data_IF_291829079212
#
_entry.id   IF_291829079212
#
_cell.length_a   1.000
_cell.length_b   1.000
_cell.length_c   1.000
_cell.angle_alpha   90.00
_cell.angle_beta   90.00
_cell.angle_gamma   90.00
#
_symmetry.space_group_name_H-M   'P 1'
#
loop_
_entity.id
_entity.type
_entity.pdbx_description
1 polymer ?
#
# COMPACT_ATOMS: atom_id res chain seq x y z
N UNK A 1 -17.92 27.29 60.16
CA UNK A 1 -17.48 26.56 58.86
C UNK A 1 -16.13 26.19 58.43
N UNK A 2 -15.10 25.42 58.66
CA UNK A 2 -14.06 24.95 58.68
C UNK A 2 -13.60 25.12 56.83
N UNK A 3 -13.28 26.39 56.72
CA UNK A 3 -12.37 27.34 55.50
C UNK A 3 -11.54 26.68 54.79
N UNK A 4 -10.26 26.12 55.49
CA UNK A 4 -9.38 25.48 55.10
C UNK A 4 -9.74 23.73 54.60
N UNK A 5 -10.91 23.22 54.99
CA UNK A 5 -11.19 21.69 55.06
C UNK A 5 -11.98 22.02 53.53
N UNK A 6 -12.44 23.32 53.36
CA UNK A 6 -13.58 24.26 51.59
C UNK A 6 -12.31 23.79 50.86
N UNK A 7 -11.26 24.58 50.89
CA UNK A 7 -10.44 25.04 50.29
C UNK A 7 -9.46 23.55 49.68
N UNK A 8 -8.89 22.49 50.62
CA UNK A 8 -8.63 21.73 50.27
C UNK A 8 -9.09 20.91 49.39
N UNK A 9 -10.61 20.28 49.54
CA UNK A 9 -11.54 19.75 48.77
C UNK A 9 -11.81 20.52 47.20
N UNK A 10 -11.84 21.83 47.27
CA UNK A 10 -11.58 22.68 45.95
C UNK A 10 -10.09 22.05 45.52
N UNK A 11 -9.17 22.17 46.10
CA UNK A 11 -7.80 22.02 45.50
C UNK A 11 -8.06 20.68 44.76
N UNK A 12 -8.39 19.48 45.47
CA UNK A 12 -8.20 18.09 45.04
C UNK A 12 -9.45 18.41 43.74
N UNK A 13 -10.38 18.73 43.69
CA UNK A 13 -11.19 18.65 42.60
C UNK A 13 -10.52 19.71 41.48
N UNK A 14 -9.97 20.53 41.47
CA UNK A 14 -9.09 21.19 40.57
C UNK A 14 -7.99 20.35 39.85
N UNK A 15 -7.28 19.42 40.82
CA UNK A 15 -6.03 18.87 40.51
C UNK A 15 -6.93 17.47 39.78
N UNK A 16 -7.68 16.78 39.63
CA UNK A 16 -8.73 16.16 39.23
C UNK A 16 -8.98 16.50 38.08
N UNK A 17 -9.82 17.45 37.88
CA UNK A 17 -9.80 18.04 36.57
C UNK A 17 -8.79 18.32 35.88
N UNK A 18 -7.78 18.83 36.25
CA UNK A 18 -6.96 18.74 35.37
C UNK A 18 -5.91 17.65 34.91
N UNK A 19 -5.70 16.44 35.62
CA UNK A 19 -5.66 14.82 35.51
C UNK A 19 -6.43 14.60 34.56
N UNK A 20 -7.74 14.39 34.26
CA UNK A 20 -8.45 14.43 33.55
C UNK A 20 -8.73 14.85 31.93
N UNK A 21 -8.71 16.50 31.81
CA UNK A 21 -8.22 17.11 30.91
C UNK A 21 -7.09 17.04 29.74
N UNK A 22 -5.61 16.51 30.78
CA UNK A 22 -4.72 16.43 30.76
C UNK A 22 -4.46 15.16 29.91
N UNK A 23 -5.43 13.57 30.38
CA UNK A 23 -5.67 12.68 29.86
C UNK A 23 -6.45 12.73 28.31
N UNK A 24 -7.46 13.58 28.76
CA UNK A 24 -8.35 14.31 27.47
C UNK A 24 -7.57 13.91 26.30
N UNK A 25 -6.45 15.25 26.49
CA UNK A 25 -5.46 15.75 25.97
C UNK A 25 -4.88 15.09 25.22
N UNK A 26 -4.25 14.02 26.13
CA UNK A 26 -3.26 12.68 25.60
C UNK A 26 -4.06 11.76 24.89
N UNK A 27 -4.95 11.94 24.80
CA UNK A 27 -5.72 10.67 23.67
C UNK A 27 -6.14 11.42 22.51
N UNK A 28 -6.38 12.71 22.42
CA UNK A 28 -6.66 13.51 21.25
C UNK A 28 -5.47 13.48 20.40
N UNK A 29 -4.27 14.69 21.20
CA UNK A 29 -3.22 14.24 20.28
C UNK A 29 -2.87 13.04 19.59
N UNK A 30 -3.04 11.93 20.34
CA UNK A 30 -3.21 10.39 19.64
C UNK A 30 -3.54 10.72 18.51
N UNK A 31 -4.73 10.61 18.67
CA UNK A 31 -5.75 10.64 17.52
C UNK A 31 -5.55 11.21 16.10
N UNK A 32 -4.88 12.73 16.38
CA UNK A 32 -4.62 13.75 16.04
C UNK A 32 -3.14 13.43 15.15
N UNK A 33 -2.15 12.73 15.89
CA UNK A 33 -1.24 11.97 15.25
C UNK A 33 -1.55 10.90 14.05
N UNK A 34 -2.34 9.93 14.25
CA UNK A 34 -2.59 8.91 13.72
C UNK A 34 -3.29 9.41 12.80
N UNK A 35 -4.42 10.33 12.45
CA UNK A 35 -5.26 10.82 11.79
C UNK A 35 -4.15 11.54 10.32
N UNK A 36 -3.21 12.24 10.56
CA UNK A 36 -2.33 12.80 9.99
C UNK A 36 -1.02 11.87 9.57
N UNK A 37 -0.56 11.35 10.39
CA UNK A 37 0.01 9.52 9.66
C UNK A 37 -0.72 9.18 7.97
N UNK A 38 -2.16 8.63 8.39
CA UNK A 38 -2.92 8.22 7.34
C UNK A 38 -3.25 9.26 6.17
N UNK A 39 -3.24 10.42 6.91
CA UNK A 39 -3.47 11.50 5.70
C UNK A 39 -1.99 11.88 4.66
N UNK A 40 -0.91 11.58 5.41
CA UNK A 40 0.50 11.37 4.66
C UNK A 40 0.54 10.34 3.71
N UNK A 41 0.25 9.07 4.43
CA UNK A 41 0.18 7.57 3.51
C UNK A 41 -0.60 8.01 2.39
N UNK A 42 -1.93 8.60 2.00
CA UNK A 42 -2.84 8.86 1.43
C UNK A 42 -2.34 9.79 0.25
N UNK A 43 -1.78 10.76 0.99
CA UNK A 43 -0.47 11.82 -0.18
C UNK A 43 0.46 11.18 -0.58
N UNK A 44 0.93 10.73 -0.25
CA UNK A 44 2.19 9.37 -1.05
C UNK A 44 1.14 8.40 -1.96
N UNK A 45 0.51 8.11 -1.72
CA UNK A 45 -0.32 6.92 -2.64
C UNK A 45 -0.93 8.05 -3.55
N UNK A 46 -1.42 8.96 -3.43
CA UNK A 46 -1.52 10.07 -4.88
C UNK A 46 -0.47 10.16 -5.57
N UNK A 47 0.97 10.66 -5.06
CA UNK A 47 2.16 10.62 -5.87
C UNK A 47 2.53 9.41 -6.60
N UNK A 48 2.25 8.63 -5.97
CA UNK A 48 2.88 7.53 -6.90
C UNK A 48 1.66 7.06 -8.02
N UNK A 49 0.31 7.15 -7.83
CA UNK A 49 -0.58 7.09 -8.64
C UNK A 49 -0.34 8.05 -10.24
N UNK A 50 -0.12 9.45 -9.65
CA UNK A 50 0.31 10.42 -10.76
C UNK A 50 1.50 10.04 -11.53
N UNK A 51 2.79 9.51 -11.13
CA UNK A 51 3.87 8.93 -11.26
C UNK A 51 3.70 7.71 -12.31
N UNK A 52 2.81 6.82 -11.87
CA UNK A 52 2.57 5.73 -12.60
C UNK A 52 1.33 6.71 -13.55
N UNK A 53 0.54 6.99 -13.65
CA UNK A 53 -0.11 7.92 -14.79
C UNK A 53 0.63 8.66 -16.16
N UNK A 54 1.57 9.18 -15.36
CA UNK A 54 2.55 9.98 -16.17
C UNK A 54 3.00 9.14 -16.99
N UNK A 55 4.17 7.65 -16.56
CA UNK A 55 4.50 6.72 -16.90
C UNK A 55 3.53 5.99 -18.05
N UNK A 56 2.30 5.90 -17.85
CA UNK A 56 1.74 5.36 -18.40
C UNK A 56 1.26 6.34 -20.01
N UNK A 57 1.20 7.33 -19.65
CA UNK A 57 0.78 8.66 -21.13
C UNK A 57 1.70 9.06 -21.72
N UNK A 58 3.03 8.83 -21.19
CA UNK A 58 4.33 9.47 -21.83
C UNK A 58 4.86 8.64 -22.28
N UNK A 59 4.92 7.68 -23.88
CA UNK A 59 6.15 7.15 -23.77
C UNK A 59 7.45 7.41 -23.94
N UNK A 60 7.98 8.59 -24.27
CA UNK A 60 9.56 8.92 -24.44
C UNK A 60 9.62 8.52 -23.08
N UNK A 61 8.82 9.25 -21.72
CA UNK A 61 9.42 9.42 -20.47
C UNK A 61 9.52 7.49 -20.22
N UNK A 62 8.70 7.25 -20.37
CA UNK A 62 9.03 5.44 -19.90
C UNK A 62 10.17 4.78 -20.67
N UNK A 63 10.23 5.92 -22.16
CA UNK A 63 11.94 4.83 -22.70
C UNK A 63 12.67 5.42 -21.96
N UNK A 64 12.58 6.46 -21.60
CA UNK A 64 13.78 6.95 -20.59
C UNK A 64 14.31 6.75 -19.39
N UNK A 65 12.96 6.16 -18.48
CA UNK A 65 12.99 4.99 -17.49
C UNK A 65 13.68 3.81 -17.68
N UNK A 66 13.07 3.24 -18.69
CA UNK A 66 13.55 1.71 -19.21
C UNK A 66 14.93 1.65 -19.16
N UNK A 67 15.43 2.88 -20.11
CA UNK A 67 16.99 3.02 -20.47
C UNK A 67 17.68 3.31 -19.23
N UNK A 68 17.46 4.23 -18.14
CA UNK A 68 17.74 4.60 -16.76
C UNK A 68 17.95 4.01 -15.95
N UNK A 69 16.97 2.69 -15.83
CA UNK A 69 16.82 1.79 -14.80
C UNK A 69 17.60 1.03 -15.32
N UNK A 70 18.02 0.37 -16.76
CA UNK A 70 18.60 -0.68 -17.19
C UNK A 70 17.38 -1.94 -17.77
N UNK A 71 16.36 -1.76 -17.92
CA UNK A 71 15.11 -2.60 -18.17
C UNK A 71 14.80 -3.01 -19.45
N UNK A 72 15.51 -2.88 -20.25
CA UNK A 72 15.30 -3.26 -21.80
C UNK A 72 15.60 -4.48 -21.82
N UNK A 73 16.83 -5.10 -21.85
CA UNK A 73 16.36 -7.07 -21.76
C UNK A 73 15.54 -7.42 -21.13
N UNK A 74 15.33 -7.03 -19.83
CA UNK A 74 13.82 -7.44 -19.08
C UNK A 74 12.37 -7.52 -20.43
N UNK A 75 12.31 -6.14 -20.45
CA UNK A 75 11.11 -5.91 -21.59
C UNK A 75 11.11 -6.50 -22.91
N UNK A 76 12.76 -6.61 -23.43
CA UNK A 76 12.54 -7.68 -24.31
C UNK A 76 12.00 -9.00 -24.19
N UNK A 77 12.53 -9.16 -23.68
CA UNK A 77 12.10 -11.21 -23.00
C UNK A 77 10.93 -10.91 -22.53
N UNK A 78 10.44 -10.45 -22.11
CA UNK A 78 8.96 -10.06 -21.46
C UNK A 78 7.73 -10.00 -22.68
N UNK A 79 8.14 -9.02 -23.67
CA UNK A 79 7.36 -9.03 -25.14
C UNK A 79 7.82 -10.09 -25.51
N UNK A 80 8.69 -10.80 -25.77
CA UNK A 80 9.04 -12.07 -26.33
C UNK A 80 7.66 -13.21 -26.00
N UNK A 81 7.53 -13.54 -24.39
CA UNK A 81 7.05 -14.47 -23.57
C UNK A 81 5.50 -14.00 -23.91
N UNK A 82 5.32 -13.01 -23.78
CA UNK A 82 3.82 -12.35 -23.87
C UNK A 82 3.64 -11.74 -25.41
N UNK A 83 3.88 -12.07 -26.44
CA UNK A 83 3.77 -11.64 -27.87
C UNK A 83 3.62 -10.33 -27.99
N UNK A 84 4.37 -9.40 -27.82
CA UNK A 84 4.22 -8.13 -27.65
C UNK A 84 5.37 -7.43 -28.10
N UNK A 85 5.38 -6.76 -28.50
CA UNK A 85 6.51 -5.35 -28.39
C UNK A 85 7.36 -4.82 -26.83
N UNK A 86 8.68 -4.94 -26.96
CA UNK A 86 9.46 -4.59 -25.51
C UNK A 86 8.62 -2.84 -25.51
N UNK A 87 8.05 -1.75 -26.31
CA UNK A 87 7.15 -0.65 -25.86
C UNK A 87 5.69 -1.73 -24.95
N UNK A 88 4.84 -2.01 -26.08
CA UNK A 88 4.14 -2.98 -25.01
C UNK A 88 4.21 -3.31 -24.52
N UNK A 89 5.26 -4.48 -23.55
CA UNK A 89 5.46 -4.82 -22.94
C UNK A 89 5.70 -4.03 -21.11
N UNK A 90 6.79 -3.03 -21.96
CA UNK A 90 7.07 -2.20 -20.58
C UNK A 90 5.66 -1.19 -20.34
N UNK A 91 4.52 -0.89 -21.27
CA UNK A 91 3.17 -0.41 -20.97
C UNK A 91 2.84 -1.85 -20.28
N UNK A 92 2.44 -2.58 -20.08
CA UNK A 92 1.40 -3.63 -19.68
C UNK A 92 2.32 -4.02 -18.14
N UNK A 93 4.01 -3.89 -18.20
CA UNK A 93 4.41 -4.29 -16.80
C UNK A 93 4.08 -2.80 -15.63
N UNK A 94 4.07 -1.80 -15.87
CA UNK A 94 4.02 -0.73 -15.56
C UNK A 94 2.33 -0.24 -14.56
N UNK A 95 1.79 -0.91 -16.07
CA UNK A 95 -0.10 -0.97 -15.80
C UNK A 95 0.26 -2.36 -14.20
N UNK A 96 0.62 -3.26 -14.43
CA UNK A 96 0.67 -4.70 -13.27
C UNK A 96 1.37 -3.88 -11.75
N UNK A 97 2.29 -3.08 -12.08
CA UNK A 97 3.37 -2.57 -10.75
C UNK A 97 1.73 -1.76 -10.16
N UNK A 98 1.14 -1.28 -10.78
CA UNK A 98 -0.05 0.11 -10.17
C UNK A 98 -0.76 -1.07 -9.61
N UNK A 99 -1.56 -2.02 -10.05
CA UNK A 99 -2.49 -3.03 -9.42
C UNK A 99 -1.48 -4.25 -8.48
N UNK A 100 -0.56 -4.36 -7.96
CA UNK A 100 0.65 -4.74 -7.37
C UNK A 100 0.48 -3.99 -5.99
N UNK A 101 1.07 -2.66 -6.27
CA UNK A 101 1.04 -2.13 -5.14
C UNK A 101 -0.32 -2.03 -4.53
N UNK A 102 -1.18 -1.67 -5.48
CA UNK A 102 -3.06 -1.60 -5.13
C UNK A 102 -3.34 -2.55 -4.16
N UNK A 103 -3.07 -3.58 -4.32
CA UNK A 103 -3.65 -5.14 -3.63
C UNK A 103 -2.83 -5.17 -2.61
N UNK A 104 -1.38 -4.91 -2.12
CA UNK A 104 -0.54 -4.75 -1.46
C UNK A 104 -1.12 -3.40 -0.25
N UNK A 105 -1.43 -2.51 -1.21
CA UNK A 105 -2.23 -0.87 -0.10
C UNK A 105 -3.75 -1.87 0.32
N UNK A 106 -4.20 -2.46 -0.03
CA UNK A 106 -5.47 -3.24 0.44
C UNK A 106 -5.44 -3.84 1.58
N UNK A 107 -4.23 -5.07 1.04
CA UNK A 107 -3.72 -6.09 2.42
C UNK A 107 -3.32 -5.52 3.50
N UNK A 108 -2.43 -4.44 3.35
CA UNK A 108 -1.82 -3.65 4.71
C UNK A 108 -3.28 -2.81 5.44
N UNK A 109 -4.08 -2.47 4.88
CA UNK A 109 -5.11 -2.02 5.21
C UNK A 109 -6.81 -2.64 6.15
N UNK A 110 -6.39 -3.71 5.65
CA UNK A 110 -7.46 -4.64 6.37
C UNK A 110 -7.75 -5.11 7.16
N UNK A 111 -8.94 -4.83 7.92
CA UNK A 111 -9.12 -5.05 9.18
C UNK A 111 -10.15 -6.43 10.00
N UNK A 112 -10.73 -6.55 8.30
CA UNK A 112 -11.82 -7.57 8.81
C UNK A 112 -11.62 -8.75 8.17
N UNK A 113 -12.01 -10.31 8.53
CA UNK A 113 -12.28 -10.99 7.56
C UNK A 113 -13.05 -11.41 6.48
N UNK A 114 -13.74 -10.45 6.30
CA UNK A 114 -14.85 -10.31 4.88
C UNK A 114 -13.79 -9.69 3.87
N UNK A 115 -12.91 -8.74 4.30
CA UNK A 115 -12.26 -7.72 3.02
C UNK A 115 -11.04 -8.71 2.84
N UNK A 116 -10.46 -9.73 3.99
CA UNK A 116 -9.46 -10.57 3.12
C UNK A 116 -10.04 -11.59 2.43
N UNK A 117 -11.07 -12.02 2.46
CA UNK A 117 -12.19 -13.12 1.82
C UNK A 117 -11.98 -12.12 0.30
N UNK A 118 -12.40 -10.91 0.48
CA UNK A 118 -12.48 -10.20 -1.21
C UNK A 118 -10.94 -10.33 -1.93
N UNK A 119 -10.28 -9.52 -1.04
CA UNK A 119 -8.70 -9.78 -1.67
C UNK A 119 -8.29 -11.23 -2.08
N UNK A 120 -8.71 -12.30 -1.63
CA UNK A 120 -8.29 -13.34 -1.51
C UNK A 120 -8.78 -13.72 -3.12
N UNK A 121 -10.41 -13.61 -3.21
CA UNK A 121 -10.87 -14.20 -4.59
C UNK A 121 -10.36 -12.83 -5.15
N UNK A 122 -9.93 -11.98 -5.68
CA UNK A 122 -9.05 -10.59 -6.50
C UNK A 122 -7.90 -11.50 -6.63
N UNK A 123 -7.16 -11.85 -5.98
CA UNK A 123 -5.77 -12.57 -6.21
C UNK A 123 -6.14 -13.82 -6.99
N UNK A 124 -6.69 -14.84 -6.75
CA UNK A 124 -7.19 -16.06 -7.03
C UNK A 124 -7.49 -15.86 -8.25
N UNK A 125 -8.07 -14.66 -8.60
CA UNK A 125 -8.64 -14.70 -10.55
C UNK A 125 -7.65 -13.33 -11.63
N UNK A 126 -7.12 -12.72 -10.43
CA UNK A 126 -6.27 -11.56 -11.23
C UNK A 126 -4.74 -12.00 -11.51
N UNK A 127 -4.13 -12.59 -10.25
CA UNK A 127 -3.02 -13.15 -10.58
C UNK A 127 -2.83 -14.88 -11.03
N UNK A 128 -4.00 -15.36 -11.35
CA UNK A 128 -3.96 -16.69 -12.43
C UNK A 128 -3.56 -16.47 -13.84
N UNK A 129 -4.67 -14.94 -14.18
CA UNK A 129 -3.70 -14.74 -15.43
C UNK A 129 -2.43 -14.72 -16.25
N UNK A 130 -2.35 -15.75 -17.47
CA UNK A 130 -0.75 -15.35 -17.74
C UNK A 130 0.05 -14.53 -17.83
N UNK A 131 -0.47 -13.44 -18.15
CA UNK A 131 0.45 -12.18 -18.36
C UNK A 131 0.71 -11.93 -16.82
N UNK A 132 -0.26 -11.35 -16.22
CA UNK A 132 0.11 -10.97 -14.65
C UNK A 132 0.67 -12.19 -14.00
N UNK A 133 0.59 -12.73 -13.98
CA UNK A 133 1.68 -14.09 -13.35
C UNK A 133 2.68 -13.87 -13.61
N UNK A 134 3.21 -13.78 -14.78
CA UNK A 134 4.89 -13.61 -15.39
C UNK A 134 5.35 -12.28 -14.58
N UNK A 135 3.80 -11.27 -15.18
CA UNK A 135 4.55 -9.36 -14.33
C UNK A 135 4.94 -10.28 -12.75
N UNK A 136 4.12 -10.84 -12.17
CA UNK A 136 4.40 -10.84 -10.73
C UNK A 136 5.74 -11.96 -10.45
N UNK A 137 6.05 -12.94 -11.08
CA UNK A 137 7.29 -13.51 -11.18
C UNK A 137 8.81 -13.29 -11.16
N UNK A 138 8.26 -12.17 -12.22
CA UNK A 138 9.59 -11.81 -13.37
C UNK A 138 9.88 -10.70 -12.79
N UNK A 139 8.63 -9.39 -12.45
CA UNK A 139 9.17 -7.78 -12.87
C UNK A 139 10.11 -8.17 -11.13
N UNK A 140 11.03 -6.91 -11.42
CA UNK A 140 11.98 -6.29 -10.60
C UNK A 140 11.63 -5.45 -9.39
N UNK A 141 10.05 -4.92 -9.90
CA UNK A 141 9.65 -4.23 -8.94
C UNK A 141 8.26 -4.65 -8.40
N UNK A 142 7.95 -6.23 -8.77
CA UNK A 142 7.11 -6.64 -7.70
C UNK A 142 6.66 -7.05 -6.76
N UNK A 143 7.71 -8.74 -6.07
CA UNK A 143 7.73 -9.10 -5.53
C UNK A 143 8.95 -8.57 -4.55
N UNK A 144 10.26 -8.09 -5.09
CA UNK A 144 11.36 -7.37 -4.61
C UNK A 144 10.91 -6.05 -3.69
N UNK A 145 10.13 -5.64 -4.26
CA UNK A 145 9.25 -4.17 -3.72
C UNK A 145 8.61 -4.25 -2.69
N UNK A 146 7.77 -4.93 -2.67
CA UNK A 146 6.75 -5.37 -1.41
C UNK A 146 7.04 -6.09 -0.01
N UNK A 147 6.47 -5.94 0.96
CA UNK A 147 5.93 -6.82 2.02
C UNK A 147 6.30 -8.03 1.92
N UNK A 148 6.87 -8.84 2.78
CA UNK A 148 6.67 -10.33 2.51
C UNK A 148 6.01 -10.92 2.99
N UNK A 149 5.04 -10.56 3.75
CA UNK A 149 3.67 -11.09 4.60
C UNK A 149 2.49 -11.04 3.17
N UNK A 150 2.91 -10.36 2.40
CA UNK A 150 1.81 -9.88 1.30
C UNK A 150 2.49 -10.77 -0.03
N UNK A 151 3.48 -10.92 0.05
CA UNK A 151 3.94 -11.80 -1.56
C UNK A 151 3.79 -13.06 -0.73
N UNK A 152 3.84 -13.71 0.49
CA UNK A 152 3.69 -15.01 0.83
C UNK A 152 1.97 -15.27 0.68
N UNK A 153 1.24 -14.16 1.39
CA UNK A 153 -0.39 -13.98 0.87
C UNK A 153 -0.65 -14.72 -0.15
N UNK A 154 -0.07 -14.00 -1.34
CA UNK A 154 -0.19 -13.87 -2.88
C UNK A 154 0.17 -15.39 -3.24
N UNK A 155 1.52 -15.83 -3.27
CA UNK A 155 2.33 -16.91 -3.55
C UNK A 155 1.26 -18.17 -2.96
N UNK A 156 1.16 -18.28 -1.75
CA UNK A 156 0.08 -19.28 -1.05
C UNK A 156 -1.16 -19.92 -1.77
N UNK A 157 -1.99 -18.53 -2.17
CA UNK A 157 -3.57 -18.39 -2.98
C UNK A 157 -2.86 -19.17 -4.41
N UNK A 158 -1.89 -18.53 -5.11
CA UNK A 158 -1.18 -18.98 -6.45
C UNK A 158 -0.95 -20.54 -6.36
N UNK A 159 -0.51 -21.32 -5.67
CA UNK A 159 -0.20 -22.50 -5.21
C UNK A 159 -1.36 -23.39 -4.94
N UNK A 160 -2.52 -23.04 -4.84
CA UNK A 160 -3.53 -23.61 -4.32
C UNK A 160 -4.28 -23.96 -5.80
N UNK A 161 -4.33 -22.81 -6.61
CA UNK A 161 -5.21 -23.30 -8.20
C UNK A 161 -4.12 -23.78 -8.91
N UNK A 162 -2.76 -24.36 -8.55
CA UNK A 162 -2.21 -25.58 -9.32
C UNK A 162 -2.38 -26.64 -9.24
N UNK A 163 -3.44 -27.23 -8.56
CA UNK A 163 -3.81 -28.78 -8.44
C UNK A 163 -4.97 -29.03 -9.14
#
# INVERSE_FOLDING_TARGET
MNWNAIGAIGEIISALVVALTLGYFAIQVRAAKDAAADANRLERAKGVREMMLATSLNNEFRKTLTKGLNLESYYEKLGEDLKMSPHEASSFDWAMLYWFWLHWGQFASETRSTDVEELTNVVQQFYTNPGVKKCWENSPWAKPALEQNFVSFVDKILSRTTN
#
